data_IF_811737066301
#
_entry.id   IF_811737066301
#
_cell.length_a   1.000
_cell.length_b   1.000
_cell.length_c   1.000
_cell.angle_alpha   90.00
_cell.angle_beta   90.00
_cell.angle_gamma   90.00
#
_symmetry.space_group_name_H-M   'P 1'
#
loop_
_entity.id
_entity.type
_entity.pdbx_description
1 polymer ?
#
# COMPACT_ATOMS: atom_id res chain seq x y z
N UNK A 1 -11.03 0.27 -14.41
CA UNK A 1 -9.91 -0.03 -12.97
C UNK A 1 -10.24 1.06 -11.91
N UNK A 2 -9.35 2.07 -12.57
CA UNK A 2 -8.81 2.89 -11.77
C UNK A 2 -9.86 4.09 -11.19
N UNK A 3 -11.02 4.57 -12.44
CA UNK A 3 -12.24 5.32 -12.59
C UNK A 3 -13.52 4.63 -11.40
N UNK A 4 -13.66 3.32 -11.47
CA UNK A 4 -14.44 2.94 -10.27
C UNK A 4 -13.91 3.29 -9.32
N UNK A 5 -12.76 2.35 -8.68
CA UNK A 5 -12.07 2.56 -7.45
C UNK A 5 -12.24 4.13 -6.73
N UNK A 6 -12.22 5.36 -7.78
CA UNK A 6 -12.03 6.60 -7.36
C UNK A 6 -13.66 7.21 -6.99
N UNK A 7 -13.87 6.16 -8.08
CA UNK A 7 -15.70 6.70 -7.86
C UNK A 7 -16.55 5.97 -6.93
N UNK A 8 -16.01 4.86 -6.36
CA UNK A 8 -16.69 4.46 -4.86
C UNK A 8 -15.47 4.76 -3.66
N UNK A 9 -14.77 4.89 -4.02
CA UNK A 9 -14.20 6.18 -2.39
C UNK A 9 -14.10 7.31 -2.80
N UNK A 10 -15.14 7.79 -3.38
CA UNK A 10 -15.46 9.37 -3.39
C UNK A 10 -17.13 9.38 -2.99
N UNK A 11 -17.61 8.42 -3.51
CA UNK A 11 -18.66 8.32 -3.15
C UNK A 11 -19.18 7.34 -1.57
N UNK A 12 -18.71 6.79 -1.71
CA UNK A 12 -18.81 5.90 0.02
C UNK A 12 -17.88 6.26 1.15
N UNK A 13 -16.77 7.11 0.91
CA UNK A 13 -15.56 7.85 1.86
C UNK A 13 -15.57 9.28 1.68
N UNK A 14 -16.02 9.94 0.83
CA UNK A 14 -16.26 11.48 1.07
C UNK A 14 -17.35 11.44 0.93
N UNK A 15 -18.39 11.32 -0.02
CA UNK A 15 -19.82 11.71 -0.20
C UNK A 15 -20.83 11.51 0.91
N UNK A 16 -20.50 9.91 1.22
CA UNK A 16 -21.37 8.97 2.30
C UNK A 16 -21.04 9.65 3.46
N UNK A 17 -19.96 9.86 3.85
CA UNK A 17 -18.83 10.13 5.27
C UNK A 17 -19.04 11.46 5.86
N UNK A 18 -18.95 12.32 4.77
CA UNK A 18 -18.82 13.99 4.90
C UNK A 18 -19.97 15.04 4.62
N UNK A 19 -20.26 14.61 3.55
CA UNK A 19 -21.45 15.07 2.79
C UNK A 19 -22.98 15.13 3.07
N UNK A 20 -23.38 13.64 2.91
CA UNK A 20 -24.77 13.21 3.19
C UNK A 20 -24.50 11.71 4.04
N UNK A 21 -24.81 11.62 4.89
CA UNK A 21 -24.39 10.24 5.84
C UNK A 21 -25.57 9.36 5.87
N UNK A 22 -26.76 9.66 5.11
CA UNK A 22 -27.85 9.01 5.10
C UNK A 22 -27.99 8.91 3.50
N UNK A 23 -27.49 8.87 3.02
CA UNK A 23 -27.49 8.78 1.26
C UNK A 23 -28.22 7.12 0.76
N UNK A 24 -28.77 7.08 -0.35
CA UNK A 24 -29.15 6.03 -0.25
C UNK A 24 -28.59 5.54 -1.38
N UNK A 25 -28.37 4.22 -1.18
CA UNK A 25 -27.59 3.58 -2.58
C UNK A 25 -27.51 3.93 -3.93
N UNK A 26 -28.86 3.95 -4.32
CA UNK A 26 -29.28 4.57 -5.58
C UNK A 26 -28.36 6.16 -5.93
N UNK A 27 -28.72 7.14 -4.58
CA UNK A 27 -28.00 8.37 -4.83
C UNK A 27 -26.29 8.64 -4.62
N UNK A 28 -25.71 7.51 -3.64
CA UNK A 28 -24.23 6.66 -4.09
C UNK A 28 -23.63 6.28 -5.85
N UNK A 29 -24.81 5.37 -6.41
CA UNK A 29 -24.40 5.19 -7.44
C UNK A 29 -23.85 6.17 -8.45
N UNK A 30 -25.45 7.17 -8.35
CA UNK A 30 -25.63 7.94 -9.24
C UNK A 30 -24.00 9.33 -9.12
N UNK A 31 -24.12 9.82 -7.74
CA UNK A 31 -22.98 10.79 -7.68
C UNK A 31 -21.21 10.47 -8.21
N UNK A 32 -20.99 8.86 -8.02
CA UNK A 32 -20.29 8.21 -7.92
C UNK A 32 -20.01 8.13 -9.58
N UNK A 33 -20.88 8.13 -10.70
CA UNK A 33 -20.72 8.15 -11.95
C UNK A 33 -20.87 9.47 -12.57
N UNK A 34 -21.08 10.36 -12.24
CA UNK A 34 -20.54 12.15 -12.04
C UNK A 34 -19.22 12.55 -11.87
N UNK A 35 -19.07 12.19 -10.76
CA UNK A 35 -17.88 12.15 -10.54
C UNK A 35 -16.77 11.23 -11.43
N UNK A 36 -16.92 10.26 -11.76
CA UNK A 36 -16.10 8.94 -12.58
C UNK A 36 -16.22 10.18 -13.75
N UNK A 37 -17.13 10.53 -14.35
CA UNK A 37 -17.17 11.18 -15.45
C UNK A 37 -16.60 12.80 -15.74
N UNK A 38 -16.61 13.20 -14.76
CA UNK A 38 -15.65 14.82 -14.40
C UNK A 38 -13.81 14.49 -14.38
N UNK A 39 -13.52 13.38 -13.74
CA UNK A 39 -12.28 12.64 -13.92
C UNK A 39 -11.94 12.14 -14.77
N UNK A 40 -12.78 11.55 -15.66
CA UNK A 40 -12.46 11.04 -16.93
C UNK A 40 -12.17 12.43 -18.00
N UNK A 41 -13.29 13.49 -17.88
CA UNK A 41 -12.65 14.49 -18.65
C UNK A 41 -11.51 15.32 -18.52
N UNK A 42 -11.23 15.66 -17.42
CA UNK A 42 -9.92 16.15 -16.79
C UNK A 42 -9.12 15.20 -17.73
N UNK A 43 -8.75 14.41 -17.02
CA UNK A 43 -7.94 12.97 -17.39
C UNK A 43 -7.69 13.33 -19.02
N UNK A 44 -8.43 13.46 -19.97
CA UNK A 44 -8.40 14.03 -21.24
C UNK A 44 -7.57 14.55 -21.59
N UNK A 45 -8.35 16.40 -20.95
CA UNK A 45 -7.57 17.44 -21.12
C UNK A 45 -5.85 17.13 -21.04
N UNK A 46 -5.99 16.78 -19.49
CA UNK A 46 -4.54 16.36 -18.79
C UNK A 46 -2.94 16.22 -19.83
N UNK A 47 -4.27 14.61 -20.73
CA UNK A 47 -3.07 13.49 -21.25
C UNK A 47 -2.33 14.39 -22.11
N UNK A 48 -2.44 15.64 -22.92
CA UNK A 48 -1.66 15.68 -23.98
C UNK A 48 -0.44 16.65 -23.52
N UNK A 49 -0.58 17.06 -21.78
CA UNK A 49 0.44 17.75 -21.36
C UNK A 49 1.77 16.75 -21.15
N UNK A 50 1.19 15.88 -20.61
CA UNK A 50 1.96 14.68 -19.61
C UNK A 50 2.37 13.92 -20.87
N UNK A 51 2.06 13.76 -22.44
CA UNK A 51 2.60 13.12 -23.49
C UNK A 51 3.96 13.83 -23.82
N UNK A 52 3.93 14.91 -23.07
CA UNK A 52 4.82 15.66 -24.13
C UNK A 52 6.15 16.45 -23.10
N UNK A 53 5.97 15.58 -21.72
CA UNK A 53 6.54 15.74 -20.64
C UNK A 53 8.40 14.86 -20.93
N UNK A 54 8.95 15.63 -20.48
CA UNK A 54 10.68 15.93 -20.92
C UNK A 54 11.25 14.37 -20.30
N UNK A 55 10.85 14.11 -18.93
CA UNK A 55 11.48 12.72 -18.20
C UNK A 55 10.66 11.83 -18.30
N UNK A 56 10.07 11.81 -19.62
CA UNK A 56 8.89 10.02 -19.44
C UNK A 56 8.04 9.94 -18.13
N UNK A 57 6.66 9.59 -18.69
CA UNK A 57 5.53 9.05 -17.91
C UNK A 57 5.94 8.63 -16.39
N UNK A 58 6.44 7.65 -16.59
CA UNK A 58 7.21 6.91 -15.39
C UNK A 58 7.74 7.19 -14.86
N UNK A 59 9.03 7.85 -14.72
CA UNK A 59 9.65 8.88 -13.51
C UNK A 59 8.79 9.64 -12.79
N UNK A 60 7.80 10.41 -13.76
CA UNK A 60 6.64 11.37 -13.21
C UNK A 60 6.16 10.54 -11.92
N UNK A 61 5.34 9.30 -12.85
CA UNK A 61 4.56 8.67 -11.97
C UNK A 61 4.67 8.10 -10.89
N UNK A 62 6.38 7.47 -10.77
CA UNK A 62 7.17 6.81 -9.38
C UNK A 62 7.22 8.04 -8.56
N UNK A 63 7.45 9.65 -9.01
CA UNK A 63 8.02 10.92 -8.04
C UNK A 63 6.35 11.07 -7.27
N UNK A 64 4.90 11.35 -7.84
CA UNK A 64 4.06 11.67 -7.55
C UNK A 64 3.28 10.24 -6.62
N UNK A 65 4.02 8.90 -6.87
CA UNK A 65 3.28 7.53 -5.59
C UNK A 65 4.31 7.95 -4.67
N UNK A 66 5.48 8.42 -4.61
CA UNK A 66 6.53 8.56 -3.60
C UNK A 66 5.85 10.07 -2.72
N UNK A 67 5.29 11.08 -3.51
CA UNK A 67 5.02 11.75 -2.42
C UNK A 67 4.20 11.96 -1.54
N UNK A 68 2.88 10.98 -2.22
CA UNK A 68 1.42 10.78 -1.28
C UNK A 68 1.78 9.55 -0.04
N UNK A 69 2.50 8.16 -1.11
CA UNK A 69 2.57 7.11 -0.35
C UNK A 69 3.72 6.90 0.98
N UNK A 70 4.45 7.80 0.72
CA UNK A 70 5.57 8.38 1.80
C UNK A 70 5.14 8.88 3.12
N UNK A 71 4.67 9.51 3.15
CA UNK A 71 3.77 10.35 4.43
C UNK A 71 2.49 9.11 4.82
N UNK A 72 1.63 8.63 3.85
CA UNK A 72 1.00 7.46 4.26
C UNK A 72 1.30 6.58 4.96
N UNK A 73 2.41 5.84 4.60
CA UNK A 73 2.98 4.58 5.24
C UNK A 73 3.82 5.05 6.39
N UNK A 74 3.85 5.98 6.76
CA UNK A 74 4.53 6.79 8.15
C UNK A 74 3.74 6.54 9.02
N UNK A 75 2.27 7.45 8.50
CA UNK A 75 1.55 7.49 9.82
C UNK A 75 0.77 6.16 9.84
N UNK A 76 0.71 4.98 9.06
CA UNK A 76 0.10 3.60 8.87
C UNK A 76 1.46 3.09 10.50
N UNK A 77 2.77 3.32 10.06
CA UNK A 77 3.74 2.40 10.57
C UNK A 77 3.66 3.32 12.17
N UNK A 78 3.70 4.59 12.34
CA UNK A 78 3.62 5.07 13.26
C UNK A 78 2.26 4.68 14.42
N UNK A 79 0.91 5.09 13.99
CA UNK A 79 -0.50 4.70 14.33
C UNK A 79 -0.44 2.80 15.01
N UNK A 80 0.02 1.98 14.25
CA UNK A 80 0.80 0.92 14.71
C UNK A 80 1.44 0.66 15.99
N UNK A 81 2.90 1.02 15.68
CA UNK A 81 3.52 1.00 17.00
C UNK A 81 3.27 1.95 17.82
N UNK A 82 2.74 3.13 17.92
CA UNK A 82 2.81 4.22 18.93
C UNK A 82 0.87 4.41 18.95
N UNK A 83 0.44 3.93 19.77
CA UNK A 83 -1.25 4.09 19.67
C UNK A 83 -1.64 5.21 20.64
N UNK A 84 -0.78 5.88 20.79
CA UNK A 84 -0.94 7.14 21.78
C UNK A 84 -0.61 8.37 20.97
N UNK A 85 -0.62 8.56 19.38
CA UNK A 85 -0.24 9.37 18.35
C UNK A 85 -1.83 9.69 18.53
N UNK A 86 -2.04 11.41 18.55
CA UNK A 86 -2.99 11.65 18.09
C UNK A 86 -3.62 11.48 16.68
N UNK A 87 -4.78 11.97 16.32
CA UNK A 87 -5.02 11.93 14.81
C UNK A 87 -4.59 13.36 14.00
N UNK A 88 -4.51 14.50 14.71
CA UNK A 88 -3.62 15.48 14.68
C UNK A 88 -2.73 15.95 14.39
N UNK A 89 -1.23 14.52 15.02
CA UNK A 89 0.02 14.31 14.21
C UNK A 89 -0.32 14.16 13.16
N UNK A 90 -1.18 13.13 12.86
CA UNK A 90 -1.25 12.38 11.56
C UNK A 90 -1.66 13.47 10.35
N UNK A 91 -2.65 14.32 10.76
CA UNK A 91 -2.97 15.15 9.53
C UNK A 91 -1.99 16.14 9.23
N UNK A 92 -1.03 16.82 10.46
CA UNK A 92 0.06 17.72 10.08
C UNK A 92 1.25 17.21 9.63
N UNK A 93 1.50 15.96 9.79
CA UNK A 93 2.67 15.22 9.20
C UNK A 93 2.45 14.88 8.18
N UNK A 94 1.09 14.19 7.38
CA UNK A 94 0.82 14.75 5.95
C UNK A 94 0.89 15.28 5.12
N UNK A 95 0.87 16.71 5.76
CA UNK A 95 0.91 18.21 5.25
C UNK A 95 2.21 18.53 5.10
N UNK A 96 3.18 18.58 6.27
CA UNK A 96 4.71 18.62 6.23
C UNK A 96 5.34 17.52 5.16
N UNK A 97 5.16 16.51 5.12
CA UNK A 97 5.94 15.49 4.46
C UNK A 97 5.40 16.29 3.12
N UNK A 98 4.53 16.38 2.28
CA UNK A 98 4.09 16.63 0.70
C UNK A 98 4.88 18.14 0.65
N UNK A 99 4.93 19.12 1.24
CA UNK A 99 5.08 20.59 1.76
C UNK A 99 6.76 20.15 1.61
N UNK A 100 7.47 19.58 2.63
CA UNK A 100 8.80 19.04 2.66
C UNK A 100 9.09 18.67 1.24
N UNK A 101 8.70 17.39 1.08
CA UNK A 101 9.17 16.63 -0.52
C UNK A 101 9.13 17.83 -1.80
N UNK A 102 8.05 18.31 -1.47
CA UNK A 102 8.15 19.64 -2.84
C UNK A 102 9.20 20.78 -2.40
N UNK A 103 9.49 21.17 -1.37
CA UNK A 103 10.71 22.21 -1.13
C UNK A 103 12.23 21.30 -1.21
N UNK A 104 12.05 20.14 -0.85
CA UNK A 104 13.54 19.17 -0.98
C UNK A 104 13.77 19.19 -2.57
N UNK A 105 12.33 18.52 -3.62
CA UNK A 105 12.56 18.72 -4.83
C UNK A 105 12.63 19.70 -5.85
N UNK A 106 12.27 20.39 -5.50
CA UNK A 106 12.38 21.91 -6.47
C UNK A 106 12.62 23.30 -6.19
N UNK A 107 12.85 23.69 -4.92
CA UNK A 107 13.27 24.47 -4.24
C UNK A 107 15.20 24.40 -3.42
N UNK A 108 14.96 23.24 -3.11
CA UNK A 108 16.68 23.39 -2.64
C UNK A 108 17.87 22.33 -3.60
N UNK A 109 17.95 22.32 -5.27
CA UNK A 109 18.65 21.64 -6.28
C UNK A 109 19.30 20.86 -5.48
N UNK A 110 19.09 20.32 -4.50
CA UNK A 110 20.22 18.95 -4.25
C UNK A 110 20.28 17.88 -5.47
N UNK A 111 21.32 17.72 -5.72
CA UNK A 111 21.66 16.84 -7.28
C UNK A 111 21.00 15.39 -6.74
N UNK A 112 20.92 15.17 -5.88
CA UNK A 112 20.11 14.19 -5.25
C UNK A 112 19.32 13.22 -5.52
N UNK A 113 19.39 11.68 -6.16
CA UNK A 113 18.25 10.97 -6.88
C UNK A 113 16.84 10.74 -5.59
N UNK A 114 15.63 10.74 -6.34
CA UNK A 114 14.75 11.06 -5.82
C UNK A 114 14.13 10.40 -4.47
N UNK A 115 14.54 8.87 -4.58
CA UNK A 115 14.55 8.19 -3.48
C UNK A 115 15.39 8.34 -2.23
N UNK A 116 16.65 9.56 -2.26
CA UNK A 116 16.63 9.99 -0.78
C UNK A 116 15.86 11.22 -0.28
N UNK A 117 15.24 11.96 -1.26
CA UNK A 117 14.76 12.98 -0.71
C UNK A 117 13.11 11.96 0.05
N UNK A 118 12.70 11.12 -0.75
CA UNK A 118 11.48 9.94 -0.22
C UNK A 118 12.44 9.62 1.71
N UNK A 119 13.07 9.41 1.96
CA UNK A 119 13.86 8.73 3.12
C UNK A 119 13.70 9.85 3.97
N UNK A 120 14.84 11.19 3.46
CA UNK A 120 14.71 12.68 4.41
C UNK A 120 12.92 12.70 4.76
N UNK A 121 12.26 12.77 3.77
CA UNK A 121 10.66 13.01 4.01
C UNK A 121 9.51 12.11 4.87
N UNK A 122 10.69 10.48 5.05
CA UNK A 122 9.98 9.83 6.12
C UNK A 122 10.64 10.30 7.80
N UNK A 123 11.47 10.71 7.45
CA UNK A 123 12.16 10.59 9.14
C UNK A 123 11.51 12.10 9.60
N UNK A 124 11.55 13.00 8.25
CA UNK A 124 10.58 14.33 8.85
C UNK A 124 9.33 13.94 9.40
N UNK A 125 8.56 13.36 8.74
CA UNK A 125 7.43 12.53 9.00
C UNK A 125 7.14 12.11 10.47
N UNK A 126 8.19 11.15 10.79
CA UNK A 126 8.70 10.10 11.63
C UNK A 126 8.37 10.92 12.76
N UNK A 127 9.70 12.58 12.72
CA UNK A 127 9.54 13.18 13.76
C UNK A 127 9.09 14.26 14.54
N UNK A 128 7.98 14.27 13.38
CA UNK A 128 6.79 15.36 13.67
C UNK A 128 5.70 14.68 14.07
N UNK A 129 5.72 13.27 14.25
CA UNK A 129 4.71 12.73 14.64
C UNK A 129 5.16 12.65 16.01
N UNK A 130 6.41 12.07 16.45
CA UNK A 130 7.10 12.01 17.45
C UNK A 130 6.64 13.14 18.09
N UNK A 131 7.03 14.04 17.74
CA UNK A 131 6.82 15.46 18.87
C UNK A 131 5.91 15.77 19.04
N UNK A 132 4.48 15.54 18.20
CA UNK A 132 3.44 16.15 18.88
C UNK A 132 2.47 14.74 19.21
N UNK A 133 2.91 13.65 19.21
CA UNK A 133 2.88 12.70 20.38
C UNK A 133 3.33 12.65 21.41
N UNK A 134 4.44 13.30 21.59
CA UNK A 134 4.96 13.57 23.11
C UNK A 134 4.10 14.98 23.62
N UNK A 135 4.36 15.70 22.47
CA UNK A 135 3.43 17.06 23.42
C UNK A 135 2.02 17.03 24.14
N UNK A 136 1.30 16.05 22.73
CA UNK A 136 -0.52 16.18 23.23
C UNK A 136 -0.96 14.54 22.77
N UNK A 137 -0.07 13.91 23.64
CA UNK A 137 -0.49 12.08 23.79
C UNK A 137 -1.80 12.15 23.74
N UNK A 138 -2.39 10.88 23.14
CA UNK A 138 -4.09 10.37 23.20
C UNK A 138 -4.19 10.33 24.90
N UNK A 139 -4.88 10.26 25.21
CA UNK A 139 -5.26 10.45 26.43
C UNK A 139 -6.26 8.38 26.81
N UNK A 140 -6.42 7.83 25.86
CA UNK A 140 -6.38 6.38 25.80
C UNK A 140 -5.65 5.74 24.98
N UNK A 141 -5.03 5.22 24.45
CA UNK A 141 -4.29 4.41 23.38
C UNK A 141 -5.35 4.21 22.42
N UNK A 142 -4.80 4.07 21.30
CA UNK A 142 -6.11 2.85 20.07
C UNK A 142 -6.19 2.21 20.26
N UNK A 143 -7.10 1.35 20.71
CA UNK A 143 -7.47 -0.12 20.92
C UNK A 143 -7.76 -0.16 19.31
N UNK A 144 -7.02 -0.77 18.56
CA UNK A 144 -7.90 -1.87 17.57
C UNK A 144 -9.47 -2.40 17.36
N UNK A 145 -10.06 -2.38 17.63
CA UNK A 145 -11.71 -3.52 17.51
C UNK A 145 -11.76 -4.66 16.55
N UNK A 146 -11.51 -5.58 16.78
CA UNK A 146 -11.49 -6.42 15.96
C UNK A 146 -12.55 -6.62 15.42
N UNK A 147 -13.27 -6.50 14.04
CA UNK A 147 -14.63 -6.77 13.33
C UNK A 147 -14.89 -8.19 13.52
N UNK A 148 -13.92 -8.91 13.84
CA UNK A 148 -14.56 -10.49 14.39
C UNK A 148 -15.41 -10.85 12.52
N UNK A 149 -14.90 -10.06 11.68
CA UNK A 149 -15.76 -10.13 10.73
C UNK A 149 -14.98 -11.30 9.46
N UNK A 150 -13.60 -11.16 9.86
CA UNK A 150 -13.32 -12.56 8.32
C UNK A 150 -11.92 -13.42 9.63
N UNK A 151 -12.02 -14.57 9.20
CA UNK A 151 -10.75 -15.39 10.15
C UNK A 151 -9.37 -15.04 9.75
N UNK A 152 -8.62 -14.83 10.14
CA UNK A 152 -7.40 -13.76 10.17
C UNK A 152 -6.05 -15.25 10.21
N UNK A 153 -6.63 -16.62 10.78
CA UNK A 153 -5.81 -17.57 10.64
C UNK A 153 -4.82 -17.93 9.11
N UNK A 154 -3.92 -17.56 9.47
CA UNK A 154 -2.54 -17.63 8.56
C UNK A 154 -3.03 -18.99 7.82
N UNK A 155 -3.13 -18.54 6.69
CA UNK A 155 -2.73 -20.12 5.51
C UNK A 155 -1.81 -20.85 6.29
N UNK A 156 -1.96 -22.42 6.07
CA UNK A 156 -0.87 -23.19 6.70
C UNK A 156 0.45 -23.30 5.83
N UNK A 157 0.63 -23.07 4.53
CA UNK A 157 1.53 -23.28 3.96
C UNK A 157 2.35 -21.43 3.66
N UNK A 158 1.76 -20.52 4.50
CA UNK A 158 2.60 -18.93 4.11
C UNK A 158 3.80 -19.00 4.40
N UNK A 159 4.45 -19.61 5.72
CA UNK A 159 5.77 -19.87 6.07
C UNK A 159 6.63 -20.34 4.38
N UNK A 160 6.20 -21.46 4.39
CA UNK A 160 6.88 -22.33 2.77
C UNK A 160 7.00 -21.46 2.02
N UNK A 161 5.28 -20.88 1.35
CA UNK A 161 5.81 -19.88 0.34
C UNK A 161 6.70 -18.80 0.68
N UNK A 162 6.64 -18.24 1.98
CA UNK A 162 7.26 -16.78 2.10
C UNK A 162 9.20 -17.25 2.25
N UNK A 163 9.58 -18.91 2.05
CA UNK A 163 10.64 -19.01 2.14
C UNK A 163 10.42 -19.32 0.17
N UNK A 164 10.05 -19.33 -0.51
CA UNK A 164 9.96 -19.95 -2.06
C UNK A 164 10.08 -18.47 -2.56
N UNK A 165 9.12 -17.46 -2.32
CA UNK A 165 9.52 -16.03 -2.83
C UNK A 165 10.66 -15.17 -2.22
N UNK A 166 11.18 -15.73 -1.03
CA UNK A 166 12.42 -15.07 -0.88
C UNK A 166 13.89 -15.89 -1.88
N UNK A 167 13.94 -16.72 -1.66
CA UNK A 167 14.85 -17.60 -2.49
C UNK A 167 14.72 -17.18 -4.34
N UNK A 168 13.44 -17.40 -4.94
CA UNK A 168 12.97 -16.96 -6.03
C UNK A 168 13.74 -15.15 -6.33
N UNK A 169 13.71 -14.66 -5.22
CA UNK A 169 14.13 -12.93 -5.09
C UNK A 169 15.76 -13.16 -5.46
N UNK A 170 16.05 -14.10 -4.83
CA UNK A 170 17.33 -14.05 -4.29
C UNK A 170 18.59 -14.36 -5.79
N UNK A 171 17.64 -15.22 -6.44
CA UNK A 171 18.62 -15.99 -7.65
C UNK A 171 18.05 -14.63 -8.72
N UNK A 172 17.04 -14.02 -8.70
CA UNK A 172 17.25 -13.08 -9.82
C UNK A 172 17.97 -12.13 -9.67
N UNK A 173 18.35 -11.95 -8.25
CA UNK A 173 19.46 -11.01 -8.29
C UNK A 173 20.99 -11.55 -8.62
N UNK A 174 20.88 -12.99 -7.97
CA UNK A 174 22.47 -13.57 -8.44
C UNK A 174 22.20 -13.74 -9.88
N UNK A 175 21.52 -14.35 -10.40
CA UNK A 175 21.55 -14.06 -11.83
C UNK A 175 21.57 -13.04 -12.48
N UNK A 176 20.85 -11.78 -12.08
CA UNK A 176 21.26 -10.70 -12.86
C UNK A 176 22.87 -10.06 -12.36
N UNK A 177 23.05 -10.28 -11.11
CA UNK A 177 24.93 -10.17 -11.25
C UNK A 177 25.95 -11.21 -11.96
N UNK A 178 25.27 -12.25 -12.17
CA UNK A 178 25.96 -13.05 -12.95
C UNK A 178 26.51 -12.11 -14.56
N UNK A 179 25.55 -11.37 -15.34
CA UNK A 179 25.56 -10.82 -16.10
C UNK A 179 26.41 -9.68 -15.76
N UNK A 180 26.72 -9.25 -14.68
CA UNK A 180 27.29 -8.18 -14.68
C UNK A 180 28.79 -8.60 -13.95
N UNK A 181 29.74 -10.13 -14.40
CA UNK A 181 30.47 -10.44 -13.99
C UNK A 181 30.89 -10.91 -12.82
N UNK A 182 29.85 -10.96 -11.85
CA UNK A 182 30.11 -11.68 -10.86
C UNK A 182 29.60 -13.51 -10.62
N UNK A 183 30.77 -14.24 -9.82
CA UNK A 183 31.13 -15.11 -9.75
C UNK A 183 29.31 -16.43 -9.03
N UNK A 184 28.53 -15.42 -9.14
CA UNK A 184 27.14 -16.04 -8.71
C UNK A 184 26.47 -17.12 -8.95
N UNK A 185 26.63 -17.62 -10.08
CA UNK A 185 26.05 -18.44 -10.57
C UNK A 185 25.79 -19.67 -9.35
N UNK A 186 26.53 -20.27 -8.94
CA UNK A 186 25.91 -21.23 -8.34
C UNK A 186 24.87 -20.79 -7.24
N UNK A 187 25.02 -19.63 -6.74
CA UNK A 187 24.04 -19.16 -5.48
C UNK A 187 22.69 -19.01 -6.17
N UNK A 188 22.60 -18.46 -7.41
CA UNK A 188 21.36 -18.26 -8.40
C UNK A 188 20.93 -20.10 -8.96
N UNK A 189 21.47 -21.11 -9.14
CA UNK A 189 21.04 -22.37 -9.47
C UNK A 189 20.59 -22.90 -7.57
N UNK A 190 21.27 -22.65 -6.48
CA UNK A 190 20.74 -23.41 -5.69
C UNK A 190 19.37 -22.69 -5.30
N UNK A 191 19.48 -21.53 -5.09
CA UNK A 191 18.31 -20.28 -4.99
C UNK A 191 16.44 -20.68 -6.31
N UNK A 192 16.96 -20.90 -7.30
CA UNK A 192 16.04 -21.71 -8.73
C UNK A 192 15.26 -22.43 -8.18
N UNK A 193 16.38 -23.68 -7.25
CA UNK A 193 16.16 -25.10 -7.21
C UNK A 193 14.95 -24.73 -5.99
N UNK A 194 15.45 -24.49 -4.98
CA UNK A 194 14.28 -24.27 -3.56
C UNK A 194 13.61 -23.41 -4.40
N UNK A 195 12.82 -22.28 -5.08
CA UNK A 195 11.99 -21.68 -4.93
C UNK A 195 11.15 -22.41 -6.15
N UNK A 196 11.73 -23.69 -6.85
CA UNK A 196 11.46 -24.56 -7.81
C UNK A 196 10.35 -25.57 -7.07
N UNK A 197 10.96 -26.07 -6.10
CA UNK A 197 10.80 -27.19 -5.22
C UNK A 197 9.47 -26.61 -4.26
N UNK A 198 9.47 -25.51 -3.53
CA UNK A 198 8.64 -24.85 -2.84
C UNK A 198 7.75 -24.78 -3.66
N UNK A 199 7.63 -24.15 -5.14
CA UNK A 199 6.53 -24.09 -6.23
C UNK A 199 5.63 -25.39 -6.37
N UNK A 200 6.22 -26.64 -6.64
CA UNK A 200 5.67 -27.99 -7.21
C UNK A 200 5.07 -27.89 -5.92
N UNK A 201 5.88 -27.77 -4.45
CA UNK A 201 4.61 -28.14 -2.96
C UNK A 201 4.02 -27.33 -3.02
N UNK A 202 3.51 -26.21 -3.21
CA UNK A 202 2.25 -25.68 -2.86
C UNK A 202 1.52 -25.89 -4.20
N UNK A 203 1.79 -26.44 -5.83
CA UNK A 203 0.70 -27.18 -6.69
C UNK A 203 0.13 -28.13 -5.66
N UNK A 204 1.21 -29.15 -5.84
CA UNK A 204 0.74 -30.46 -4.78
C UNK A 204 -0.15 -30.10 -3.87
N UNK A 205 0.47 -29.27 -2.55
CA UNK A 205 -0.86 -29.28 -1.20
C UNK A 205 -2.34 -28.59 -1.76
N UNK A 206 -2.15 -27.59 -3.11
CA UNK A 206 -3.27 -26.78 -3.53
C UNK A 206 -4.17 -28.25 -4.16
N UNK A 207 -3.37 -28.85 -4.67
CA UNK A 207 -3.82 -30.02 -5.49
C UNK A 207 -4.97 -30.98 -4.63
N UNK A 208 -4.09 -31.17 -3.50
CA UNK A 208 -4.45 -32.54 -2.42
C UNK A 208 -5.69 -31.78 -1.30
N UNK A 209 -5.94 -30.69 -1.27
CA UNK A 209 -7.00 -29.91 -0.55
C UNK A 209 -8.07 -29.65 -1.77
N UNK A 210 -7.68 -29.58 -2.81
CA UNK A 210 -8.74 -29.60 -3.66
C UNK A 210 -9.73 -31.27 -4.11
N UNK A 211 -8.92 -32.00 -3.43
CA UNK A 211 -9.76 -33.40 -3.07
C UNK A 211 -9.93 -33.69 -1.92
N UNK A 212 -9.89 -33.31 -0.81
CA UNK A 212 -10.38 -33.19 0.46
C UNK A 212 -12.21 -33.11 0.36
N UNK A 213 -12.79 -33.37 0.86
CA UNK A 213 -14.77 -33.61 0.72
C UNK A 213 -14.33 -32.06 1.66
N UNK A 214 -15.62 -31.31 0.46
CA UNK A 214 -15.67 -29.71 1.25
C UNK A 214 -15.74 -29.74 3.06
N UNK A 215 -15.01 -29.02 3.46
CA UNK A 215 -15.35 -28.90 5.25
C UNK A 215 -16.72 -27.87 5.24
N UNK A 216 -17.66 -28.80 5.99
CA UNK A 216 -18.90 -28.14 6.01
C UNK A 216 -18.90 -26.70 7.02
N UNK A 217 -18.87 -26.18 6.36
CA UNK A 217 -19.18 -24.87 6.94
C UNK A 217 -20.95 -24.81 8.17
N UNK A 218 -19.91 -24.91 9.02
CA UNK A 218 -20.94 -24.37 10.64
C UNK A 218 -21.32 -23.34 10.21
N UNK A 219 -22.48 -23.30 10.44
CA UNK A 219 -23.57 -21.60 10.71
C UNK A 219 -23.28 -21.02 11.47
N UNK A 220 -22.01 -20.32 11.50
CA UNK A 220 -22.27 -19.24 12.66
C UNK A 220 -22.94 -19.06 13.90
N UNK A 221 -23.12 -19.28 15.29
CA UNK A 221 -24.35 -19.60 16.57
C UNK A 221 -24.41 -17.95 16.65
N UNK A 222 -24.36 -17.00 15.43
CA UNK A 222 -24.84 -15.68 15.67
C UNK A 222 -26.13 -15.35 15.42
N UNK A 223 -26.89 -16.24 14.73
CA UNK A 223 -28.47 -16.39 14.64
C UNK A 223 -29.39 -16.48 15.44
N UNK A 224 -28.84 -16.40 16.58
CA UNK A 224 -29.79 -16.87 17.78
C UNK A 224 -29.05 -16.04 18.63
N UNK A 225 -29.78 -15.04 18.74
CA UNK A 225 -29.72 -13.63 20.17
C UNK A 225 -30.39 -12.53 19.52
#
# INVERSE_FOLDING_TARGET
>A
GFLNSASTLFSMGIYRRIINQNAEPQQLVTVGRKFGFFIAVVSVMVAPWIANAPQGLYSWMKQLNGIYNVPLVTIIIMGFFFPRIPALAAKVAMGIGIISYITINYLVKFDFHFLYVLACTFCINVVVMLVIGFIKPRATPFTFKDAFAVDMKPWKNVKIASIGILFAMIGVYAGLAEFGGYGTRWLAMISYFIAAVVIVYLIFDSWRHRHDPAVTFTPDAKDSL
#
